data_IF_444871173479
#
_entry.id   IF_444871173479
#
_cell.length_a   1.000
_cell.length_b   1.000
_cell.length_c   1.000
_cell.angle_alpha   90.00
_cell.angle_beta   90.00
_cell.angle_gamma   90.00
#
_symmetry.space_group_name_H-M   'P 1'
#
loop_
_entity.id
_entity.type
_entity.pdbx_description
1 polymer ?
#
# COMPACT_ATOMS: atom_id res chain seq x y z
N UNK A 1 7.42 0.88 23.95
CA UNK A 1 6.60 1.89 22.53
C UNK A 1 7.34 1.99 21.19
N UNK A 2 8.89 1.58 21.01
CA UNK A 2 9.84 1.32 19.64
C UNK A 2 10.06 0.12 19.03
N UNK A 3 9.12 -0.57 19.52
CA UNK A 3 9.15 -2.09 18.65
C UNK A 3 8.21 -2.54 17.63
N UNK A 4 7.55 -1.76 16.94
CA UNK A 4 6.17 -1.95 16.20
C UNK A 4 6.19 -1.45 14.89
N UNK A 5 7.17 -0.18 14.78
CA UNK A 5 7.60 0.65 14.07
C UNK A 5 8.80 -0.17 12.94
N UNK A 6 9.58 -0.85 13.92
CA UNK A 6 10.61 -1.41 12.97
C UNK A 6 10.83 -2.81 12.32
N UNK A 7 9.18 -3.36 13.53
CA UNK A 7 8.46 -4.68 12.83
C UNK A 7 8.21 -4.77 11.46
N UNK A 8 7.30 -3.75 11.66
CA UNK A 8 6.76 -2.98 10.24
C UNK A 8 8.00 -3.52 9.12
N UNK A 9 8.58 -2.18 9.54
CA UNK A 9 9.99 -1.92 8.43
C UNK A 9 10.51 -3.63 8.11
N UNK A 10 10.61 -4.24 9.39
CA UNK A 10 11.29 -5.74 8.71
C UNK A 10 10.42 -6.42 7.73
N UNK A 11 9.64 -6.66 8.55
CA UNK A 11 8.06 -7.12 7.74
C UNK A 11 8.20 -6.73 6.51
N UNK A 12 8.01 -5.82 5.58
CA UNK A 12 7.98 -4.89 4.33
C UNK A 12 9.08 -5.42 4.15
N UNK A 13 10.70 -5.24 4.09
CA UNK A 13 11.45 -5.50 3.57
C UNK A 13 11.84 -6.90 3.40
N UNK A 14 11.43 -7.86 3.91
CA UNK A 14 11.04 -9.46 3.93
C UNK A 14 9.89 -10.06 3.13
N UNK A 15 9.29 -8.90 3.28
CA UNK A 15 8.22 -9.39 1.83
C UNK A 15 9.06 -8.83 0.78
N UNK A 16 9.69 -7.76 0.39
CA UNK A 16 10.38 -7.65 -0.87
C UNK A 16 11.27 -8.95 -1.15
N UNK A 17 11.56 -9.45 0.09
CA UNK A 17 12.76 -10.27 -0.54
C UNK A 17 12.27 -11.64 -0.73
N UNK A 18 10.78 -11.99 -0.02
CA UNK A 18 9.80 -12.96 -0.81
C UNK A 18 8.91 -12.82 -2.54
N UNK A 19 8.91 -11.44 -2.44
CA UNK A 19 8.45 -11.02 -3.96
C UNK A 19 9.83 -11.86 -4.55
N UNK A 20 10.79 -11.35 -4.59
CA UNK A 20 11.87 -11.71 -5.28
C UNK A 20 11.84 -13.14 -5.37
N UNK A 21 11.86 -13.78 -4.28
CA UNK A 21 11.57 -15.44 -4.33
C UNK A 21 10.47 -16.30 -5.20
N UNK A 22 9.35 -15.16 -5.79
CA UNK A 22 8.17 -15.56 -6.14
C UNK A 22 6.88 -16.02 -5.15
N UNK A 23 7.59 -16.02 -3.50
CA UNK A 23 6.24 -16.32 -3.30
C UNK A 23 5.28 -14.71 -2.79
N UNK A 24 4.80 -14.92 -3.82
CA UNK A 24 3.53 -14.22 -3.81
C UNK A 24 2.49 -13.84 -2.23
N UNK A 25 2.16 -15.15 -2.08
CA UNK A 25 1.20 -15.23 -1.01
C UNK A 25 2.00 -14.78 0.28
N UNK A 26 2.76 -15.36 0.33
CA UNK A 26 3.77 -14.91 1.42
C UNK A 26 4.37 -13.29 2.23
N UNK A 27 4.59 -12.72 0.80
CA UNK A 27 4.90 -11.37 0.52
C UNK A 27 3.56 -10.51 0.88
N UNK A 28 2.60 -10.84 0.42
CA UNK A 28 1.05 -10.18 1.03
C UNK A 28 1.09 -10.37 2.62
N UNK A 29 0.71 -11.83 3.02
CA UNK A 29 0.88 -11.62 4.40
C UNK A 29 1.36 -10.83 5.10
N UNK A 30 3.07 -10.50 5.10
CA UNK A 30 4.13 -10.06 5.65
C UNK A 30 3.71 -8.64 5.26
N UNK A 31 3.07 -7.70 4.22
CA UNK A 31 2.75 -6.55 4.16
C UNK A 31 1.48 -5.90 4.34
N UNK A 32 0.69 -6.63 4.95
CA UNK A 32 -0.76 -6.75 5.74
C UNK A 32 -0.70 -6.39 7.31
N UNK A 33 0.62 -7.35 7.65
CA UNK A 33 1.23 -7.69 8.79
C UNK A 33 1.82 -6.22 9.10
N UNK A 34 2.75 -5.72 8.77
CA UNK A 34 3.65 -3.75 8.50
C UNK A 34 2.60 -3.39 8.22
N UNK A 35 1.73 -3.26 7.48
CA UNK A 35 0.45 -2.45 7.53
C UNK A 35 -0.03 -1.89 8.96
N UNK A 36 -0.62 -3.13 9.39
CA UNK A 36 -1.42 -3.04 10.50
C UNK A 36 -0.91 -2.87 11.73
N UNK A 37 0.50 -2.84 11.70
CA UNK A 37 1.39 -2.66 12.95
C UNK A 37 2.14 -0.84 12.75
N UNK A 38 1.97 -0.14 11.46
CA UNK A 38 2.23 1.00 11.24
C UNK A 38 1.01 1.92 11.19
N UNK A 39 -0.49 0.85 11.27
CA UNK A 39 -1.52 1.72 11.70
C UNK A 39 -1.66 2.18 13.33
N UNK A 40 -1.82 0.70 13.39
CA UNK A 40 -2.06 1.12 15.20
C UNK A 40 -0.78 1.94 15.84
N UNK A 41 0.45 1.89 15.57
CA UNK A 41 1.78 3.05 15.68
C UNK A 41 0.81 4.26 15.28
N UNK A 42 0.33 4.47 13.99
CA UNK A 42 -0.09 5.94 14.18
C UNK A 42 -0.89 6.96 14.93
N UNK A 43 -1.75 5.49 15.28
CA UNK A 43 -3.03 5.92 16.35
C UNK A 43 -2.55 5.95 17.38
N UNK A 44 -1.65 5.42 18.11
CA UNK A 44 -0.92 5.35 19.49
C UNK A 44 -0.48 6.75 19.73
N UNK A 45 0.56 6.99 18.42
CA UNK A 45 1.05 8.00 18.48
C UNK A 45 0.50 9.69 18.50
N UNK A 46 -0.42 9.81 18.01
CA UNK A 46 -1.37 10.53 17.47
C UNK A 46 -0.78 12.14 17.08
N UNK A 47 -0.83 13.18 17.65
CA UNK A 47 0.46 14.23 17.78
C UNK A 47 1.61 13.75 17.11
N UNK A 48 2.24 12.99 18.26
CA UNK A 48 3.63 12.49 17.78
C UNK A 48 4.65 11.90 16.60
N UNK A 49 3.18 11.21 15.72
CA UNK A 49 3.79 10.67 14.45
C UNK A 49 4.73 11.52 13.75
N UNK A 50 5.97 10.80 13.46
CA UNK A 50 7.07 11.36 12.63
C UNK A 50 7.10 11.07 11.37
N UNK A 51 7.58 12.38 10.77
CA UNK A 51 7.39 12.13 9.10
C UNK A 51 7.71 10.82 8.38
N UNK A 52 8.88 10.28 9.29
CA UNK A 52 9.54 8.54 8.62
C UNK A 52 8.21 7.38 8.87
N UNK A 53 8.06 7.34 9.48
CA UNK A 53 6.70 6.88 10.12
C UNK A 53 5.88 6.41 9.02
N UNK A 54 4.80 7.65 8.58
CA UNK A 54 4.45 7.69 7.87
C UNK A 54 5.06 7.75 5.90
N UNK A 55 6.12 7.99 6.02
CA UNK A 55 6.94 7.62 4.69
C UNK A 55 6.91 6.46 4.48
N UNK A 56 7.12 5.54 5.53
CA UNK A 56 7.65 4.04 5.82
C UNK A 56 5.97 3.62 5.53
N UNK A 57 4.75 4.20 5.93
CA UNK A 57 3.18 3.81 5.58
C UNK A 57 3.04 3.52 4.41
N UNK A 58 3.27 4.84 3.79
CA UNK A 58 3.02 4.89 2.10
C UNK A 58 3.51 4.14 1.02
N UNK A 59 5.01 4.00 1.81
CA UNK A 59 6.06 2.88 0.73
C UNK A 59 5.49 1.69 1.08
N UNK A 60 4.59 1.31 1.64
CA UNK A 60 3.90 -0.29 2.51
C UNK A 60 2.89 -0.03 1.46
N UNK A 61 1.90 0.83 2.01
CA UNK A 61 0.61 1.41 0.56
C UNK A 61 0.91 1.13 -0.67
N UNK A 62 1.82 1.48 -1.56
CA UNK A 62 2.22 1.71 -2.59
C UNK A 62 2.34 0.04 -3.32
N UNK A 63 3.19 -0.86 -2.20
CA UNK A 63 3.59 -2.07 -2.39
C UNK A 63 2.73 -2.91 -2.12
N UNK A 64 1.51 -2.86 -1.01
CA UNK A 64 0.50 -3.13 -1.00
C UNK A 64 -0.34 -3.71 -2.42
N UNK A 65 -0.85 -2.15 -2.58
CA UNK A 65 -1.44 -1.83 -3.69
C UNK A 65 -0.59 -2.68 -5.03
N UNK A 66 0.46 -3.06 -5.26
CA UNK A 66 1.30 -3.41 -6.58
C UNK A 66 1.11 -4.84 -6.59
N UNK A 67 0.89 -5.64 -4.96
CA UNK A 67 0.59 -6.70 -4.75
C UNK A 67 -0.69 -7.77 -5.21
N UNK A 68 -1.46 -6.33 -5.15
CA UNK A 68 -3.30 -6.74 -5.13
C UNK A 68 -3.05 -6.31 -6.64
N UNK A 69 -2.16 -5.58 -7.66
CA UNK A 69 -2.72 -5.51 -9.17
C UNK A 69 -1.93 -7.00 -9.58
N UNK A 70 -1.52 -7.58 -9.11
CA UNK A 70 -0.84 -8.95 -9.54
C UNK A 70 -1.50 -9.96 -9.31
N UNK A 71 -2.83 -9.70 -8.09
CA UNK A 71 -3.74 -10.66 -7.72
C UNK A 71 -5.05 -10.64 -8.25
N UNK A 72 -4.76 -9.35 -9.15
CA UNK A 72 -6.05 -8.88 -10.34
C UNK A 72 -7.33 -8.02 -9.00
N UNK A 73 -6.76 -8.12 -7.56
CA UNK A 73 -7.37 -7.06 -6.86
C UNK A 73 -7.56 -5.42 -7.00
N UNK A 74 -8.24 -4.77 -8.76
CA UNK A 74 -7.68 -4.09 -8.85
C UNK A 74 -8.58 -2.50 -8.26
N UNK A 75 -9.89 -3.08 -7.23
CA UNK A 75 -10.70 -1.84 -7.01
C UNK A 75 -9.20 -1.47 -5.34
N UNK A 76 -9.29 -2.66 -4.74
CA UNK A 76 -7.99 -2.53 -3.35
C UNK A 76 -6.93 -1.95 -3.91
N UNK A 77 -6.31 -1.95 -5.14
CA UNK A 77 -5.12 -1.57 -4.90
C UNK A 77 -5.47 -0.16 -5.74
N UNK A 78 -6.22 0.54 -6.26
CA UNK A 78 -6.53 1.79 -6.24
C UNK A 78 -6.58 2.30 -5.17
N UNK A 79 -7.66 2.30 -4.14
CA UNK A 79 -7.50 2.38 -2.67
C UNK A 79 -6.84 2.77 -2.09
N UNK A 80 -6.00 1.97 -2.04
CA UNK A 80 -4.23 1.47 -1.32
C UNK A 80 -3.04 2.92 -2.18
N UNK A 81 -3.12 2.49 -3.64
CA UNK A 81 -2.51 3.45 -4.03
C UNK A 81 -3.01 5.18 -3.64
N UNK A 82 -4.23 5.10 -3.80
CA UNK A 82 -4.92 6.55 -3.54
C UNK A 82 -3.95 7.39 -1.80
N UNK A 83 -4.31 6.33 -1.21
CA UNK A 83 -4.01 7.07 0.17
C UNK A 83 -2.26 6.74 0.63
N UNK A 84 -1.78 6.36 -0.38
CA UNK A 84 -0.23 6.03 -0.42
C UNK A 84 -0.26 7.86 -0.71
N UNK A 85 -0.17 8.07 -2.12
CA UNK A 85 -0.47 9.40 -2.80
C UNK A 85 -0.87 10.36 -1.95
N UNK A 86 -2.03 10.70 -1.16
CA UNK A 86 -2.48 11.74 -0.28
C UNK A 86 -1.17 11.87 0.70
N UNK A 87 -0.62 10.98 1.34
CA UNK A 87 0.71 11.02 2.39
C UNK A 87 1.86 11.53 1.98
N UNK A 88 1.86 11.11 0.58
CA UNK A 88 2.78 11.58 0.36
C UNK A 88 3.48 13.02 -0.31
N UNK A 89 2.07 13.50 -0.59
CA UNK A 89 1.55 14.89 -0.73
C UNK A 89 1.39 15.51 0.52
N UNK A 90 0.49 15.28 1.12
CA UNK A 90 0.89 15.70 2.65
C UNK A 90 2.72 15.69 3.52
N UNK A 91 3.31 15.20 2.70
CA UNK A 91 4.59 14.93 3.21
C UNK A 91 5.40 16.04 2.40
N UNK A 92 4.99 16.71 1.20
CA UNK A 92 5.28 17.19 0.26
C UNK A 92 6.94 16.16 -0.72
N UNK A 93 6.83 15.33 -0.22
CA UNK A 93 7.53 13.83 -1.05
C UNK A 93 7.30 13.56 -2.68
N UNK A 94 8.00 14.32 -3.52
CA UNK A 94 7.80 14.51 -4.96
C UNK A 94 8.06 12.96 -5.50
N UNK A 95 9.02 12.18 -5.20
CA UNK A 95 9.37 10.91 -5.54
C UNK A 95 8.18 9.95 -5.06
N UNK A 96 7.98 9.91 -4.19
CA UNK A 96 6.77 9.47 -3.58
C UNK A 96 5.39 9.62 -4.51
N UNK A 97 4.89 10.87 -4.20
CA UNK A 97 3.87 10.91 -5.27
C UNK A 97 3.89 10.80 -6.82
N UNK A 98 5.24 10.98 -7.76
CA UNK A 98 5.63 10.64 -8.74
C UNK A 98 5.25 8.86 -8.77
N UNK A 99 5.91 7.90 -7.83
CA UNK A 99 5.56 6.74 -7.66
C UNK A 99 4.46 6.11 -7.67
N UNK A 100 3.51 6.46 -7.07
CA UNK A 100 2.22 6.40 -6.55
C UNK A 100 1.39 6.68 -7.63
N UNK A 101 1.53 7.66 -8.63
CA UNK A 101 0.73 8.42 -10.05
C UNK A 101 0.93 7.45 -10.92
N UNK A 102 2.37 7.51 -11.03
CA UNK A 102 3.09 6.13 -12.20
C UNK A 102 1.82 4.71 -12.15
N UNK A 103 2.06 4.13 -10.57
CA UNK A 103 1.51 3.07 -10.52
C UNK A 103 -0.42 3.00 -11.01
N UNK A 104 -0.90 4.31 -10.35
CA UNK A 104 -2.55 4.36 -10.43
C UNK A 104 -2.28 4.46 -12.15
N UNK A 105 -1.51 5.39 -12.83
CA UNK A 105 -1.39 4.95 -14.23
C UNK A 105 -1.41 3.77 -14.94
N UNK A 106 -1.02 2.58 -14.25
CA UNK A 106 -0.34 1.52 -14.90
C UNK A 106 -1.92 0.58 -14.55
N UNK A 107 -2.53 1.49 -13.34
CA UNK A 107 -3.91 0.64 -12.70
C UNK A 107 -4.72 0.55 -13.50
N UNK A 108 -5.19 2.28 -14.20
CA UNK A 108 -6.21 2.60 -15.15
C UNK A 108 -5.82 1.75 -15.99
N UNK A 109 -5.02 1.61 -16.97
CA UNK A 109 -4.57 0.91 -18.01
C UNK A 109 -5.17 -0.40 -17.81
N UNK A 110 -4.59 -1.30 -17.06
CA UNK A 110 -5.21 -2.50 -16.42
C UNK A 110 -6.64 -2.46 -16.56
N UNK A 111 -7.27 -1.93 -15.49
CA UNK A 111 -9.11 -1.62 -15.56
C UNK A 111 -10.05 -1.41 -17.00
N UNK A 112 -8.57 -0.63 -18.27
CA UNK A 112 -9.03 -0.53 -19.31
C UNK A 112 -9.22 -1.81 -20.17
N UNK A 113 -8.29 -2.87 -19.70
CA UNK A 113 -7.99 -4.02 -20.48
C UNK A 113 -9.07 -5.20 -19.81
N UNK A 114 -9.11 -5.09 -18.43
CA UNK A 114 -9.78 -5.76 -17.58
C UNK A 114 -11.13 -5.16 -16.95
N UNK A 115 -12.29 -4.62 -17.86
CA UNK A 115 -13.31 -3.91 -17.52
C UNK A 115 -13.63 -4.47 -16.21
N UNK A 116 -13.68 -3.75 -15.48
CA UNK A 116 -14.47 -4.33 -13.96
C UNK A 116 -15.90 -5.04 -14.32
N UNK A 117 -16.22 -5.95 -13.74
CA UNK A 117 -17.94 -5.98 -13.80
C UNK A 117 -18.44 -5.34 -12.62
N UNK A 118 -19.01 -4.17 -12.58
CA UNK A 118 -19.58 -3.74 -11.68
C UNK A 118 -21.07 -4.45 -11.97
N UNK A 119 -21.24 -5.25 -10.67
CA UNK A 119 -22.24 -6.00 -10.30
C UNK A 119 -22.98 -4.86 -10.32
N UNK A 120 -23.52 -3.83 -10.99
CA UNK A 120 -24.68 -3.37 -10.17
C UNK A 120 -25.85 -4.20 -10.18
N UNK A 121 -25.49 -4.58 -8.75
CA UNK A 121 -27.80 -4.77 -8.48
C UNK A 121 -28.27 -3.49 -7.96
N UNK A 122 -28.98 -3.45 -9.41
CA UNK A 122 -30.09 -2.66 -9.50
C UNK A 122 -30.74 -3.39 -8.70
N UNK A 123 -31.11 -2.76 -7.79
CA UNK A 123 -32.05 -3.40 -6.32
C UNK A 123 -33.19 -2.11 -6.38
N UNK A 124 -34.25 -2.80 -6.86
CA UNK A 124 -35.39 -2.97 -7.11
C UNK A 124 -36.18 -1.08 -7.17
#
# INVERSE_FOLDING_TARGET
>A
MGNRGNIAGIEHNLAQVKLVSGDLKGALALEESAFRHWQGLIHDLGDRVTPDLVRGQAAGLNNLAFMQVQNKQLNLAQENYQKALIIWQQLGDKNGEASSLNNLGYLAFLQGIYPQRSITINGL
#
